data_IF_898116569479
#
_entry.id   IF_898116569479
#
_cell.length_a   1.000
_cell.length_b   1.000
_cell.length_c   1.000
_cell.angle_alpha   90.00
_cell.angle_beta   90.00
_cell.angle_gamma   90.00
#
_symmetry.space_group_name_H-M   'P 1'
#
loop_
_entity.id
_entity.type
_entity.pdbx_description
1 polymer ?
#
# COMPACT_ATOMS: atom_id res chain seq x y z
N UNK A 1 -23.00 -5.97 -8.20
CA UNK A 1 -21.44 -6.95 -8.49
C UNK A 1 -20.87 -7.02 -7.72
N UNK A 2 -20.17 -8.57 -7.30
CA UNK A 2 -19.41 -8.08 -5.86
C UNK A 2 -18.17 -9.14 -6.35
N UNK A 3 -17.05 -8.10 -6.38
CA UNK A 3 -15.92 -7.95 -6.94
C UNK A 3 -14.67 -8.15 -5.43
N UNK A 4 -13.74 -9.20 -5.86
CA UNK A 4 -12.52 -9.35 -5.22
C UNK A 4 -11.26 -8.80 -5.47
N UNK A 5 -10.48 -8.71 -4.99
CA UNK A 5 -9.19 -8.00 -5.09
C UNK A 5 -8.24 -8.35 -4.40
N UNK A 6 -7.06 -8.83 -5.15
CA UNK A 6 -5.84 -10.06 -4.66
C UNK A 6 -4.73 -8.90 -4.09
N UNK A 7 -4.39 -7.98 -3.72
CA UNK A 7 -2.73 -7.24 -3.61
C UNK A 7 -2.33 -7.38 -2.37
N UNK A 8 -1.41 -7.98 -1.85
CA UNK A 8 -1.35 -8.94 -0.75
C UNK A 8 0.04 -7.84 0.15
N UNK A 9 1.05 -7.77 -1.22
CA UNK A 9 2.43 -6.76 -0.55
C UNK A 9 2.81 -6.37 -2.03
N UNK A 10 3.80 -5.20 -1.97
CA UNK A 10 4.42 -4.72 -0.73
C UNK A 10 3.67 -3.38 -0.40
N UNK A 11 4.44 -2.14 0.20
CA UNK A 11 3.57 -1.08 0.92
C UNK A 11 3.20 -0.69 -0.72
N UNK A 12 4.49 -0.34 -1.23
CA UNK A 12 4.58 0.88 -2.53
C UNK A 12 3.46 0.16 -3.51
N UNK A 13 3.22 -0.88 -3.92
CA UNK A 13 2.97 -1.85 -4.74
C UNK A 13 1.23 -1.99 -4.33
N UNK A 14 1.10 -2.00 -2.99
CA UNK A 14 -0.70 -1.97 -2.54
C UNK A 14 -1.12 -0.13 -2.64
N UNK A 15 0.00 0.50 -2.67
CA UNK A 15 -0.29 2.11 -2.68
C UNK A 15 -1.06 2.24 -4.40
N UNK A 16 -0.04 1.74 -5.18
CA UNK A 16 0.11 1.60 -6.73
C UNK A 16 -1.40 1.09 -7.38
N UNK A 17 -2.06 0.30 -6.20
CA UNK A 17 -2.90 -0.41 -7.03
C UNK A 17 -4.85 0.18 -6.45
N UNK A 18 -4.48 1.63 -5.41
CA UNK A 18 -5.34 2.15 -4.41
C UNK A 18 -6.49 2.41 -5.89
N UNK A 19 -5.77 3.19 -7.01
CA UNK A 19 -6.29 3.55 -8.08
C UNK A 19 -7.29 2.60 -8.72
N UNK A 20 -7.27 1.60 -8.38
CA UNK A 20 -8.20 0.56 -9.46
C UNK A 20 -9.36 0.97 -8.60
N UNK A 21 -9.75 1.07 -6.95
CA UNK A 21 -10.88 1.24 -6.26
C UNK A 21 -11.52 2.40 -7.33
N UNK A 22 -11.62 3.73 -7.88
CA UNK A 22 -12.04 4.55 -8.38
C UNK A 22 -12.34 3.85 -9.81
N UNK A 23 -11.57 3.18 -10.38
CA UNK A 23 -12.10 2.99 -11.75
C UNK A 23 -13.04 2.07 -11.42
N UNK A 24 -13.05 1.10 -10.51
CA UNK A 24 -13.90 0.24 -10.10
C UNK A 24 -15.63 0.73 -9.51
N UNK A 25 -15.46 2.07 -8.88
CA UNK A 25 -16.82 2.58 -8.92
C UNK A 25 -17.38 3.51 -9.86
N UNK A 26 -16.63 4.10 -10.86
CA UNK A 26 -17.00 4.41 -12.25
C UNK A 26 -17.75 3.34 -13.03
N UNK A 27 -16.68 1.94 -13.21
CA UNK A 27 -17.53 1.60 -14.27
C UNK A 27 -18.45 0.45 -13.56
N UNK A 28 -18.66 0.31 -12.27
CA UNK A 28 -19.56 -0.23 -11.06
C UNK A 28 -20.39 0.52 -10.16
N UNK A 29 -20.53 1.43 -10.13
CA UNK A 29 -21.66 1.92 -9.52
C UNK A 29 -21.90 1.77 -7.69
N UNK A 30 -22.66 0.09 -8.16
CA UNK A 30 -22.98 -0.53 -7.11
C UNK A 30 -22.51 -1.40 -6.85
N UNK A 31 -21.23 -2.07 -7.04
CA UNK A 31 -20.05 -2.98 -6.72
C UNK A 31 -19.97 -3.08 -5.20
N UNK A 32 -19.78 -4.28 -4.79
CA UNK A 32 -18.81 -4.35 -3.50
C UNK A 32 -18.15 -5.26 -3.51
N UNK A 33 -16.65 -4.58 -3.45
CA UNK A 33 -15.44 -4.75 -3.30
C UNK A 33 -15.02 -4.95 -2.28
N UNK A 34 -14.31 -6.31 -1.84
CA UNK A 34 -13.31 -6.93 -0.65
C UNK A 34 -11.88 -6.77 -1.41
N UNK A 35 -11.16 -6.69 -0.50
CA UNK A 35 -9.61 -6.66 -0.33
C UNK A 35 -8.78 -7.75 0.25
N UNK A 36 -8.18 -8.53 -0.52
CA UNK A 36 -7.29 -9.62 0.18
C UNK A 36 -5.98 -8.96 0.23
N UNK A 37 -5.09 -8.56 1.65
CA UNK A 37 -4.11 -7.91 2.41
C UNK A 37 -3.47 -8.84 3.14
N UNK A 38 -1.92 -8.44 3.32
CA UNK A 38 -1.34 -9.68 4.42
C UNK A 38 -1.10 -8.11 5.66
N UNK A 39 -1.04 -9.20 6.75
CA UNK A 39 -1.42 -8.87 8.00
C UNK A 39 -0.47 -7.02 8.25
N UNK A 40 0.74 -7.19 7.39
CA UNK A 40 1.74 -6.31 7.91
C UNK A 40 1.18 -4.62 7.09
N UNK A 41 0.24 -4.79 6.29
CA UNK A 41 -0.06 -3.60 5.47
C UNK A 41 -1.77 -3.27 5.18
N UNK A 42 -2.76 -3.86 6.36
CA UNK A 42 -4.11 -3.71 6.53
C UNK A 42 -4.21 -2.20 6.57
N UNK A 43 -3.55 -1.32 7.19
CA UNK A 43 -3.54 0.52 7.72
C UNK A 43 -3.82 0.98 6.26
N UNK A 44 -3.14 0.47 5.20
CA UNK A 44 -2.78 1.05 4.03
C UNK A 44 -4.35 0.76 2.99
N UNK A 45 -5.52 -0.08 3.36
CA UNK A 45 -6.65 -0.65 2.76
C UNK A 45 -8.23 -0.26 3.69
N UNK A 46 -7.68 -0.32 5.19
CA UNK A 46 -8.82 -0.50 6.16
C UNK A 46 -9.36 0.60 6.46
N UNK A 47 -10.56 1.06 6.69
CA UNK A 47 -11.17 2.44 6.43
C UNK A 47 -11.50 3.16 5.14
N UNK A 48 -10.85 2.14 3.86
CA UNK A 48 -11.64 2.96 2.62
C UNK A 48 -12.72 3.02 2.49
N UNK A 49 -13.50 3.63 2.15
CA UNK A 49 -15.06 3.83 1.79
C UNK A 49 -15.31 3.13 0.57
N UNK A 50 -14.33 2.81 -0.43
CA UNK A 50 -14.65 2.19 -1.41
C UNK A 50 -14.76 0.57 -1.48
N UNK A 51 -13.64 -0.16 -0.16
CA UNK A 51 -14.00 -1.40 0.10
C UNK A 51 -14.68 -1.87 1.12
N UNK A 52 -15.84 -2.70 0.91
CA UNK A 52 -16.70 -3.23 1.90
C UNK A 52 -15.66 -4.27 2.59
N UNK A 53 -15.04 -5.26 2.67
CA UNK A 53 -14.56 -5.68 3.26
C UNK A 53 -12.92 -6.24 3.23
N UNK A 54 -12.09 -6.13 4.07
CA UNK A 54 -10.40 -6.59 3.88
C UNK A 54 -10.12 -7.65 4.35
N UNK A 55 -9.60 -8.68 3.46
CA UNK A 55 -9.89 -10.31 4.04
C UNK A 55 -7.60 -10.39 4.64
N UNK A 56 -8.00 -10.22 5.49
CA UNK A 56 -6.40 -10.39 6.27
C UNK A 56 -5.68 -11.83 5.68
N UNK A 57 -4.45 -12.24 5.59
CA UNK A 57 -3.45 -12.88 5.05
C UNK A 57 -1.69 -12.84 5.97
N UNK A 58 -1.35 -13.95 7.13
CA UNK A 58 -0.21 -13.78 7.55
C UNK A 58 1.00 -14.47 6.66
N UNK A 59 1.27 -13.84 5.59
CA UNK A 59 1.40 -15.43 5.04
C UNK A 59 3.24 -15.54 5.32
N UNK A 60 3.97 -14.53 5.56
CA UNK A 60 5.14 -14.40 6.36
C UNK A 60 5.35 -15.37 7.89
N UNK A 61 4.19 -15.11 8.34
CA UNK A 61 3.91 -15.17 9.50
C UNK A 61 4.13 -17.58 9.66
N UNK A 62 3.21 -17.65 8.69
CA UNK A 62 2.32 -18.69 8.55
C UNK A 62 3.70 -19.40 7.81
N UNK A 63 4.39 -18.99 6.73
CA UNK A 63 5.91 -19.22 6.33
C UNK A 63 6.81 -19.98 7.85
N UNK A 64 6.86 -19.31 8.62
CA UNK A 64 7.77 -19.67 9.60
C UNK A 64 7.28 -20.53 10.55
N UNK A 65 5.76 -20.86 10.67
CA UNK A 65 5.29 -22.10 11.54
C UNK A 65 4.25 -22.47 10.34
N UNK A 66 4.35 -23.26 9.39
CA UNK A 66 3.69 -23.76 8.68
C UNK A 66 2.58 -24.83 9.00
N UNK A 67 3.33 -26.25 10.33
CA UNK A 67 2.44 -27.19 10.85
C UNK A 67 1.75 -26.61 12.24
N UNK A 68 1.95 -24.68 13.08
CA UNK A 68 1.83 -24.85 14.13
C UNK A 68 -0.25 -24.80 13.74
N UNK A 69 -0.69 -25.34 14.83
CA UNK A 69 -2.35 -25.36 15.01
C UNK A 69 -2.72 -24.07 14.76
N UNK A 70 -2.14 -23.29 15.13
CA UNK A 70 -2.80 -21.62 15.29
C UNK A 70 -2.59 -21.57 13.86
N UNK A 71 -1.63 -21.70 12.62
CA UNK A 71 -1.56 -21.60 11.46
C UNK A 71 -2.64 -22.36 10.47
N UNK A 72 -2.85 -22.94 10.86
CA UNK A 72 -4.48 -24.28 10.05
C UNK A 72 -5.53 -23.82 10.46
N UNK A 73 -5.61 -23.04 11.82
CA UNK A 73 -6.40 -22.73 11.95
C UNK A 73 -7.06 -21.39 11.62
N UNK A 74 -5.91 -20.77 11.60
CA UNK A 74 -6.21 -19.49 10.61
C UNK A 74 -6.13 -19.44 9.39
N UNK A 75 -5.42 -20.79 8.62
CA UNK A 75 -5.89 -20.95 6.85
C UNK A 75 -7.14 -21.00 6.86
N UNK A 76 -7.66 -22.39 7.77
CA UNK A 76 -9.32 -22.88 7.61
C UNK A 76 -9.93 -21.47 8.08
N UNK A 77 -9.66 -20.25 8.65
CA UNK A 77 -10.90 -19.29 8.74
C UNK A 77 -10.52 -18.73 7.48
N UNK A 78 -9.66 -18.33 7.03
CA UNK A 78 -9.53 -17.26 5.91
C UNK A 78 -10.14 -18.28 4.29
N UNK A 79 -10.23 -19.08 4.47
CA UNK A 79 -10.44 -19.56 3.14
C UNK A 79 -11.93 -19.82 3.35
N UNK A 80 -12.43 -20.30 4.63
CA UNK A 80 -13.83 -20.61 5.03
C UNK A 80 -14.93 -18.85 4.97
N UNK A 81 -13.89 -18.09 5.53
CA UNK A 81 -14.63 -16.48 5.25
C UNK A 81 -14.75 -16.12 3.69
N UNK A 82 -13.60 -16.41 3.01
CA UNK A 82 -12.94 -16.75 1.18
C UNK A 82 -14.39 -17.13 1.13
N UNK A 83 -14.36 -18.24 0.82
CA UNK A 83 -15.85 -19.31 0.60
C UNK A 83 -17.40 -18.93 0.76
N UNK A 84 -17.69 -17.96 1.89
CA UNK A 84 -18.99 -17.71 2.38
C UNK A 84 -19.54 -16.66 1.36
N UNK A 85 -18.69 -16.09 0.72
CA UNK A 85 -18.88 -15.14 -0.80
C UNK A 85 -18.87 -15.91 -1.99
N UNK A 86 -20.04 -15.45 -2.81
CA UNK A 86 -19.72 -16.19 -4.66
C UNK A 86 -18.90 -14.42 -5.25
N UNK A 87 -18.52 -14.58 -5.75
CA UNK A 87 -17.69 -13.12 -6.39
C UNK A 87 -18.02 -13.41 -7.84
N UNK A 88 -18.48 -12.24 -8.52
CA UNK A 88 -18.85 -11.89 -10.07
C UNK A 88 -17.33 -12.14 -10.46
N UNK A 89 -16.18 -11.50 -10.03
CA UNK A 89 -15.02 -11.12 -10.39
C UNK A 89 -14.11 -11.43 -9.31
N UNK A 90 -12.95 -11.86 -9.72
CA UNK A 90 -11.91 -11.87 -9.13
C UNK A 90 -10.58 -11.24 -9.89
N UNK A 91 -10.08 -10.75 -9.45
CA UNK A 91 -8.46 -9.52 -9.55
C UNK A 91 -7.17 -10.45 -8.88
N UNK A 92 -6.34 -11.23 -8.98
CA UNK A 92 -5.46 -11.07 -9.02
C UNK A 92 -3.99 -9.94 -9.51
N UNK A 93 -3.96 -8.99 -8.53
CA UNK A 93 -2.99 -7.90 -8.76
C UNK A 93 -1.75 -8.48 -8.19
N UNK A 94 -1.83 -9.52 -7.51
CA UNK A 94 0.11 -10.14 -7.10
C UNK A 94 0.80 -10.70 -8.08
N UNK A 95 -0.04 -11.18 -8.68
CA UNK A 95 0.58 -12.38 -9.89
C UNK A 95 1.84 -13.41 -8.99
N UNK A 96 1.74 -13.69 -8.25
CA UNK A 96 2.74 -14.96 -7.67
C UNK A 96 1.93 -16.53 -6.96
N UNK A 97 2.12 -17.36 -6.46
CA UNK A 97 1.77 -18.17 -6.01
C UNK A 97 0.80 -18.16 -4.94
N UNK A 98 1.51 -17.66 -4.50
CA UNK A 98 0.45 -17.91 -3.01
C UNK A 98 -0.68 -16.54 -3.23
N UNK A 99 -0.50 -15.48 -4.46
CA UNK A 99 -2.17 -14.93 -4.40
C UNK A 99 -3.16 -16.06 -5.33
N UNK A 100 -2.17 -16.99 -6.25
CA UNK A 100 -2.78 -17.80 -7.02
C UNK A 100 -3.65 -18.81 -6.29
N UNK A 101 -2.81 -19.27 -5.25
CA UNK A 101 -3.74 -20.36 -4.27
C UNK A 101 -5.29 -19.40 -3.73
N UNK A 102 -5.08 -18.23 -3.18
CA UNK A 102 -6.08 -17.40 -2.77
C UNK A 102 -7.52 -17.38 -3.64
N UNK A 103 -6.75 -17.28 -5.02
CA UNK A 103 -7.90 -16.90 -5.99
C UNK A 103 -8.28 -18.40 -6.64
N UNK A 104 -7.94 -19.96 -6.20
CA UNK A 104 -8.29 -20.40 -6.55
C UNK A 104 -9.17 -21.63 -5.40
N UNK A 105 -8.70 -20.81 -3.94
CA UNK A 105 -10.13 -20.95 -2.93
C UNK A 105 -11.25 -19.64 -3.47
N UNK A 106 -11.25 -18.78 -3.69
CA UNK A 106 -12.34 -17.95 -4.45
C UNK A 106 -13.27 -18.52 -4.74
N UNK A 107 -14.95 -18.11 -4.85
CA UNK A 107 -15.50 -18.69 -6.07
C UNK A 107 -15.66 -17.36 -6.99
N UNK A 108 -15.55 -18.01 -8.56
CA UNK A 108 -15.68 -16.70 -9.42
C UNK A 108 -16.04 -16.99 -10.79
N UNK A 109 -16.55 -16.62 -11.88
CA UNK A 109 -16.45 -17.45 -12.78
C UNK A 109 -15.65 -16.48 -13.90
N UNK A 110 -15.20 -15.28 -13.40
CA UNK A 110 -13.93 -14.67 -14.34
C UNK A 110 -13.02 -14.33 -13.15
N UNK A 111 -12.02 -14.90 -13.43
CA UNK A 111 -10.97 -14.75 -12.60
C UNK A 111 -9.52 -13.89 -13.64
N UNK A 112 -9.31 -13.21 -13.15
CA UNK A 112 -8.64 -11.85 -14.04
C UNK A 112 -7.35 -11.89 -13.41
N UNK A 113 -6.31 -12.33 -14.00
CA UNK A 113 -4.46 -12.05 -14.16
C UNK A 113 -4.04 -11.40 -15.02
N UNK A 114 -2.40 -11.21 -14.90
CA UNK A 114 -1.47 -11.27 -15.22
C UNK A 114 -1.38 -12.17 -16.42
N UNK A 115 -0.69 -11.87 -17.75
CA UNK A 115 -0.16 -13.23 -18.56
C UNK A 115 0.75 -13.41 -18.36
N UNK A 116 1.14 -14.84 -18.55
CA UNK A 116 2.24 -15.35 -18.69
C UNK A 116 3.43 -15.15 -18.42
N UNK A 117 3.70 -13.48 -19.59
CA UNK A 117 5.01 -12.55 -19.91
C UNK A 117 5.33 -11.79 -18.13
N UNK A 118 4.12 -11.38 -17.87
CA UNK A 118 3.90 -10.33 -17.19
C UNK A 118 3.83 -10.98 -15.62
N UNK A 119 3.90 -11.68 -14.79
CA UNK A 119 3.19 -12.43 -13.95
C UNK A 119 4.86 -12.84 -13.41
N UNK A 120 4.71 -12.43 -11.60
CA UNK A 120 5.99 -12.80 -11.03
C UNK A 120 6.27 -14.29 -10.82
N UNK A 121 5.32 -15.04 -10.87
CA UNK A 121 5.83 -16.76 -10.56
C UNK A 121 4.68 -17.43 -11.99
N UNK A 122 5.47 -18.38 -12.92
CA UNK A 122 5.05 -18.66 -14.22
C UNK A 122 3.59 -19.46 -13.59
N UNK A 123 3.59 -19.97 -12.63
CA UNK A 123 2.98 -21.04 -11.63
C UNK A 123 1.27 -20.27 -11.78
N UNK A 124 1.35 -18.92 -10.95
CA UNK A 124 -0.18 -18.39 -11.21
C UNK A 124 -0.81 -18.04 -12.12
N UNK A 125 -0.51 -18.26 -13.59
CA UNK A 125 -1.10 -18.05 -14.39
C UNK A 125 -2.25 -19.71 -14.85
N UNK A 126 -2.29 -20.65 -13.57
CA UNK A 126 -2.88 -21.69 -13.23
C UNK A 126 -4.55 -21.37 -12.76
N UNK A 127 -4.35 -20.06 -12.20
CA UNK A 127 -5.63 -20.02 -10.99
C UNK A 127 -6.46 -18.62 -11.56
N UNK A 128 -6.18 -18.18 -13.07
CA UNK A 128 -6.80 -17.00 -13.69
C UNK A 128 -7.14 -17.50 -14.51
N UNK A 129 -8.40 -17.43 -15.08
CA UNK A 129 -9.28 -17.48 -16.51
C UNK A 129 -8.84 -16.78 -17.45
N UNK A 130 -8.86 -15.65 -17.15
CA UNK A 130 -8.86 -14.66 -18.29
C UNK A 130 -7.37 -13.61 -17.82
N UNK A 131 -6.30 -13.25 -18.84
CA UNK A 131 -5.08 -13.20 -18.63
C UNK A 131 -4.66 -11.99 -19.63
N UNK A 132 -4.13 -11.04 -18.79
CA UNK A 132 -3.98 -9.89 -19.50
C UNK A 132 -2.78 -8.83 -19.32
N UNK A 133 -2.29 -9.06 -20.62
CA UNK A 133 -0.97 -8.38 -21.31
C UNK A 133 -0.75 -6.56 -20.88
N UNK A 134 0.17 -6.65 -21.01
CA UNK A 134 0.75 -5.02 -20.81
C UNK A 134 0.81 -4.64 -22.11
N UNK A 135 0.61 -3.61 -22.42
CA UNK A 135 0.34 -2.50 -23.75
C UNK A 135 1.78 -1.33 -23.58
N UNK A 136 2.44 -0.69 -24.38
CA UNK A 136 4.20 -0.46 -24.34
C UNK A 136 3.54 0.71 -23.29
N UNK A 137 2.47 1.58 -23.20
CA UNK A 137 1.86 2.78 -22.65
C UNK A 137 2.23 2.28 -21.05
N UNK A 138 2.06 1.07 -20.54
CA UNK A 138 1.75 0.58 -18.92
C UNK A 138 3.30 0.35 -18.61
N UNK A 139 3.61 1.25 -18.23
CA UNK A 139 5.00 2.10 -17.70
C UNK A 139 5.02 1.56 -16.53
N UNK A 140 4.38 2.38 -15.59
CA UNK A 140 4.10 1.82 -14.12
C UNK A 140 3.39 0.60 -13.72
N UNK A 141 3.45 0.63 -12.40
CA UNK A 141 2.45 -0.30 -11.94
C UNK A 141 1.01 0.12 -11.66
N UNK A 142 0.99 1.03 -11.20
CA UNK A 142 -0.80 1.56 -11.35
C UNK A 142 -1.46 1.36 -12.79
N UNK A 143 -0.45 1.96 -14.07
CA UNK A 143 -1.28 1.65 -15.17
C UNK A 143 -1.69 0.08 -15.39
N UNK A 144 -0.48 -0.68 -15.44
CA UNK A 144 -0.53 -2.09 -15.23
C UNK A 144 -1.48 -3.01 -14.30
N UNK A 145 -1.93 -2.44 -12.95
CA UNK A 145 -2.92 -3.21 -12.30
C UNK A 145 -4.66 -2.18 -12.83
N UNK A 146 -4.43 -0.77 -13.41
CA UNK A 146 -5.90 -0.73 -13.63
C UNK A 146 -6.27 -1.19 -15.31
N UNK A 147 -5.11 -1.65 -16.34
CA UNK A 147 -5.03 -2.29 -17.55
C UNK A 147 -5.86 -3.41 -17.27
N UNK A 148 -5.63 -4.75 -15.98
CA UNK A 148 -6.07 -5.81 -15.49
C UNK A 148 -7.40 -5.49 -14.83
N UNK A 149 -8.01 -4.46 -14.29
CA UNK A 149 -9.16 -4.62 -13.68
C UNK A 149 -10.06 -3.74 -14.69
N UNK A 150 -9.67 -3.30 -15.41
CA UNK A 150 -10.81 -2.34 -17.13
C UNK A 150 -10.51 -3.64 -17.48
N UNK A 151 -9.72 -5.03 -17.80
CA UNK A 151 -10.18 -5.71 -18.97
C UNK A 151 -12.00 -6.02 -19.13
N UNK A 152 -12.37 -6.19 -18.02
CA UNK A 152 -13.80 -6.94 -18.16
C UNK A 152 -14.51 -5.84 -18.44
N UNK A 153 -14.51 -4.53 -18.49
CA UNK A 153 -15.19 -3.68 -19.00
C UNK A 153 -15.30 -2.76 -20.03
N UNK A 154 -16.40 -2.09 -20.63
CA UNK A 154 -16.15 -1.54 -21.64
C UNK A 154 -15.65 0.13 -21.04
N UNK A 155 -15.30 0.42 -20.26
CA UNK A 155 -14.78 1.66 -19.81
C UNK A 155 -13.41 1.65 -20.06
N UNK A 156 -12.47 3.11 -20.68
CA UNK A 156 -11.60 2.81 -21.12
C UNK A 156 -10.69 3.12 -19.58
N UNK A 157 -9.76 2.56 -19.55
CA UNK A 157 -8.69 2.96 -18.33
C UNK A 157 -8.41 4.57 -18.41
N UNK A 158 -8.26 5.09 -19.61
CA UNK A 158 -7.91 6.55 -20.28
C UNK A 158 -8.61 7.41 -19.75
N UNK A 159 -10.03 6.66 -19.44
CA UNK A 159 -10.99 8.04 -19.15
C UNK A 159 -11.51 7.72 -17.55
N UNK A 160 -10.44 7.71 -16.84
CA UNK A 160 -10.74 7.86 -15.59
C UNK A 160 -9.30 8.24 -14.73
N UNK A 161 -9.36 9.74 -14.08
CA UNK A 161 -8.04 10.24 -13.34
C UNK A 161 -8.39 9.49 -12.25
N UNK A 162 -7.21 8.51 -12.14
CA UNK A 162 -7.73 7.80 -10.75
C UNK A 162 -6.95 8.19 -9.68
N UNK A 163 -7.21 9.00 -8.29
CA UNK A 163 -6.67 8.91 -6.96
C UNK A 163 -6.54 7.84 -6.24
N UNK A 164 -5.68 7.58 -5.92
CA UNK A 164 -4.83 6.74 -4.48
C UNK A 164 -5.05 7.03 -3.50
N UNK A 165 -6.06 7.35 -2.49
CA UNK A 165 -5.89 7.86 -1.39
C UNK A 165 -6.10 6.99 -0.60
N UNK A 166 -5.13 7.04 0.79
CA UNK A 166 -5.02 6.41 1.97
C UNK A 166 -6.16 6.68 3.04
N UNK A 167 -6.83 6.48 3.09
CA UNK A 167 -7.99 6.64 4.74
C UNK A 167 -7.44 6.87 5.71
N UNK A 168 -7.33 7.84 6.63
CA UNK A 168 -7.25 8.41 7.49
C UNK A 168 -8.10 8.66 8.12
N UNK A 169 -8.71 8.45 9.67
CA UNK A 169 -9.41 8.51 10.46
C UNK A 169 -9.55 10.10 10.98
N UNK A 170 -10.32 10.50 11.53
CA UNK A 170 -10.86 11.80 12.31
C UNK A 170 -9.08 11.98 13.12
N UNK A 171 -9.28 10.55 14.02
CA UNK A 171 -8.17 10.51 15.57
C UNK A 171 -6.59 10.83 14.83
N UNK A 172 -6.42 9.73 13.50
CA UNK A 172 -4.84 9.87 12.63
C UNK A 172 -4.87 11.59 12.39
N UNK A 173 -5.58 11.78 12.12
CA UNK A 173 -5.05 13.59 11.77
C UNK A 173 -5.40 14.63 12.62
N UNK A 174 -5.97 14.53 14.12
CA UNK A 174 -5.96 15.08 15.20
C UNK A 174 -4.35 14.97 16.02
N UNK A 175 -4.06 12.94 15.56
CA UNK A 175 -2.85 12.75 16.08
C UNK A 175 -1.30 13.59 15.37
N UNK A 176 -2.09 13.29 13.86
CA UNK A 176 -0.95 13.85 13.45
C UNK A 176 -0.72 15.71 13.27
N UNK A 177 -1.71 16.72 13.57
CA UNK A 177 -1.97 18.28 13.74
C UNK A 177 -1.08 17.88 15.32
N UNK A 178 -1.24 17.37 16.19
CA UNK A 178 -0.73 17.17 17.87
C UNK A 178 0.78 16.88 17.40
N UNK A 179 1.39 16.05 16.48
CA UNK A 179 2.85 16.21 16.24
C UNK A 179 3.55 16.80 15.63
N UNK A 180 2.22 17.68 14.78
CA UNK A 180 3.09 18.64 14.19
C UNK A 180 2.88 20.09 14.66
N UNK A 181 1.97 19.76 15.43
CA UNK A 181 1.99 21.71 16.25
C UNK A 181 3.01 22.21 17.16
N UNK A 182 3.53 21.40 17.36
CA UNK A 182 5.13 21.90 17.82
C UNK A 182 5.96 22.57 17.01
N UNK A 183 5.71 22.64 15.31
CA UNK A 183 6.74 23.19 14.38
C UNK A 183 6.05 24.72 14.38
N UNK A 184 7.01 25.41 14.59
CA UNK A 184 6.59 27.24 14.65
C UNK A 184 6.85 27.75 13.26
N UNK A 185 7.49 26.74 12.42
CA UNK A 185 8.25 27.56 10.95
C UNK A 185 7.20 27.16 9.61
N UNK A 186 7.52 27.70 8.60
CA UNK A 186 6.84 27.70 7.40
C UNK A 186 8.29 27.93 6.32
N UNK A 187 7.92 27.07 5.33
CA UNK A 187 7.32 25.76 4.84
C UNK A 187 7.39 24.60 6.12
N UNK A 188 6.99 23.63 6.00
CA UNK A 188 7.10 22.08 6.70
C UNK A 188 7.87 21.51 5.55
N UNK A 189 8.87 20.44 6.08
CA UNK A 189 9.52 20.02 4.97
C UNK A 189 9.84 18.67 6.03
N UNK A 190 8.99 17.81 5.13
CA UNK A 190 9.52 16.15 5.89
C UNK A 190 11.03 15.42 5.48
N UNK A 191 11.64 15.30 6.35
CA UNK A 191 12.57 13.94 6.15
C UNK A 191 12.37 12.71 6.32
N UNK A 192 12.68 11.60 5.25
CA UNK A 192 12.18 10.14 5.73
C UNK A 192 13.20 9.36 5.69
N UNK A 193 14.39 9.29 6.60
CA UNK A 193 15.83 8.90 6.14
C UNK A 193 15.42 7.37 6.30
N UNK A 194 14.53 6.65 6.80
CA UNK A 194 13.94 5.37 6.68
C UNK A 194 13.85 4.40 4.84
N UNK A 195 14.90 3.41 4.94
CA UNK A 195 13.97 2.35 3.97
C UNK A 195 14.58 1.00 4.47
N UNK A 196 13.84 -0.21 3.37
CA UNK A 196 14.08 -1.50 3.58
C UNK A 196 15.42 -1.79 3.08
N UNK A 197 16.00 -1.21 2.38
CA UNK A 197 17.19 -1.21 1.21
C UNK A 197 18.43 -1.02 1.61
N UNK A 198 19.56 -1.22 2.63
CA UNK A 198 21.15 -0.55 3.16
C UNK A 198 21.25 0.04 1.02
N UNK A 199 21.37 -0.52 0.58
CA UNK A 199 21.91 0.30 -0.68
C UNK A 199 21.09 1.73 -0.76
N UNK A 200 20.18 1.96 -0.23
CA UNK A 200 18.81 3.18 -0.63
C UNK A 200 19.50 4.21 0.75
N UNK A 201 20.05 3.98 1.53
CA UNK A 201 20.23 4.75 2.47
C UNK A 201 20.96 5.66 1.88
N UNK A 202 20.20 6.99 2.71
CA UNK A 202 21.71 8.09 2.54
C UNK A 202 22.04 8.47 3.58
N UNK A 203 23.78 9.32 3.47
CA UNK A 203 24.57 9.21 4.67
C UNK A 203 23.87 10.50 5.60
N UNK A 204 24.62 10.24 6.94
CA UNK A 204 24.07 11.28 7.78
C UNK A 204 24.48 12.85 6.93
N UNK A 205 25.76 12.88 7.04
CA UNK A 205 26.12 14.31 6.30
C UNK A 205 25.25 14.92 5.16
N UNK A 206 25.10 13.95 4.00
CA UNK A 206 24.53 14.61 2.72
C UNK A 206 23.37 15.14 3.63
N UNK A 207 22.38 13.99 4.78
CA UNK A 207 20.74 14.78 5.03
C UNK A 207 21.01 16.23 5.66
N UNK A 208 22.31 16.78 6.85
CA UNK A 208 22.99 17.71 7.11
C UNK A 208 22.92 18.95 6.10
N UNK A 209 23.70 18.49 5.12
CA UNK A 209 24.45 19.52 3.95
C UNK A 209 23.15 19.75 3.02
N UNK A 210 21.75 18.96 2.65
CA UNK A 210 20.33 19.32 2.40
C UNK A 210 19.54 20.22 3.29
N UNK A 211 19.79 19.69 4.71
CA UNK A 211 19.29 20.56 5.45
C UNK A 211 19.59 22.17 5.99
N UNK A 212 21.28 22.30 5.92
CA UNK A 212 21.75 23.75 5.80
C UNK A 212 21.28 24.72 4.33
N UNK A 213 21.64 23.87 3.41
CA UNK A 213 21.05 24.21 1.70
C UNK A 213 19.59 24.68 1.79
N UNK A 214 18.72 24.07 2.75
CA UNK A 214 17.20 24.29 2.18
C UNK A 214 17.06 25.13 3.55
N UNK A 215 17.57 25.33 4.46
CA UNK A 215 17.59 26.27 5.75
C UNK A 215 17.84 27.79 5.12
N UNK A 216 19.27 27.82 4.40
CA UNK A 216 19.57 28.82 4.12
C UNK A 216 18.99 29.60 3.16
N UNK A 217 17.84 28.63 2.52
CA UNK A 217 17.22 29.29 1.22
C UNK A 217 15.51 29.82 1.49
N UNK A 218 14.72 28.91 3.34
CA UNK A 218 14.01 28.89 3.40
C UNK A 218 14.59 29.61 5.25
N UNK A 219 14.54 30.71 5.78
CA UNK A 219 15.20 30.92 6.96
C UNK A 219 14.15 30.60 8.15
N UNK A 220 12.63 30.41 8.09
CA UNK A 220 11.69 30.49 8.60
C UNK A 220 11.02 28.86 8.35
N UNK A 221 11.84 27.70 7.43
CA UNK A 221 11.43 26.78 7.42
C UNK A 221 11.45 25.63 8.82
N UNK A 222 10.52 24.73 8.91
CA UNK A 222 11.16 23.94 10.02
C UNK A 222 10.87 22.28 9.40
N UNK A 223 12.19 21.54 9.83
CA UNK A 223 12.30 20.16 9.29
C UNK A 223 11.63 19.21 10.25
N UNK A 224 10.70 18.14 9.28
CA UNK A 224 10.21 16.96 10.19
C UNK A 224 11.07 15.92 10.24
N UNK A 225 11.20 15.08 10.89
CA UNK A 225 11.95 13.91 10.68
C UNK A 225 11.45 13.03 11.32
N UNK A 226 10.83 12.05 10.07
CA UNK A 226 10.00 10.58 10.68
C UNK A 226 10.81 9.45 10.46
N UNK A 227 10.69 8.14 11.53
CA UNK A 227 11.33 6.88 11.22
C UNK A 227 10.44 5.80 11.82
N UNK A 228 10.89 4.74 11.34
CA UNK A 228 9.76 3.73 11.74
C UNK A 228 10.89 2.09 12.93
N UNK A 229 12.55 2.37 12.46
CA UNK A 229 13.09 1.77 13.58
C UNK A 229 13.90 2.52 14.56
N UNK A 230 14.51 1.84 15.63
CA UNK A 230 15.49 2.75 16.24
C UNK A 230 16.66 2.99 15.83
N UNK A 231 17.11 2.36 14.93
CA UNK A 231 18.20 3.09 13.99
C UNK A 231 18.27 4.11 13.38
N UNK A 232 17.13 3.83 12.88
CA UNK A 232 16.54 5.51 12.22
C UNK A 232 16.26 6.76 13.16
N UNK A 233 15.53 6.38 13.92
CA UNK A 233 15.16 7.35 15.04
C UNK A 233 17.01 8.12 15.48
N UNK A 234 17.94 7.22 15.67
CA UNK A 234 18.94 7.47 16.30
C UNK A 234 19.63 8.63 15.03
N UNK A 235 19.35 8.21 13.81
CA UNK A 235 19.75 9.06 12.81
C UNK A 235 19.31 9.91 12.58
N UNK A 236 17.56 10.33 13.05
CA UNK A 236 16.71 11.19 12.44
C UNK A 236 17.15 11.94 14.24
N UNK A 237 17.92 11.79 15.17
CA UNK A 237 18.16 12.63 16.35
C UNK A 237 19.88 13.01 15.83
N UNK A 238 20.11 12.84 15.34
CA UNK A 238 21.67 13.17 14.83
C UNK A 238 21.65 14.23 13.75
N UNK A 239 20.42 14.19 13.22
CA UNK A 239 20.39 15.23 12.16
C UNK A 239 19.66 16.13 12.76
N UNK A 240 18.61 15.96 13.56
CA UNK A 240 17.87 17.65 14.18
C UNK A 240 18.82 17.86 14.99
N UNK A 241 20.25 17.48 16.09
CA UNK A 241 21.11 17.92 16.83
C UNK A 241 21.98 19.04 15.87
N UNK A 242 22.22 18.48 14.95
CA UNK A 242 22.71 19.27 13.58
C UNK A 242 21.99 20.93 13.39
N UNK A 243 20.81 20.63 12.95
CA UNK A 243 20.28 21.23 12.99
C UNK A 243 18.95 22.63 13.83
N UNK A 244 19.29 22.08 15.07
CA UNK A 244 18.60 22.67 16.19
C UNK A 244 17.19 23.10 16.54
N UNK A 245 16.89 24.06 16.52
CA UNK A 245 15.46 24.31 17.02
C UNK A 245 14.78 24.41 15.91
N UNK A 246 14.88 24.02 14.60
CA UNK A 246 14.69 24.32 13.54
C UNK A 246 14.19 22.61 12.86
N UNK A 247 14.28 22.08 13.91
CA UNK A 247 14.02 20.25 13.76
C UNK A 247 13.12 19.73 14.73
N UNK A 248 12.32 18.55 14.45
CA UNK A 248 11.65 18.36 14.96
C UNK A 248 11.49 16.63 14.51
N UNK A 249 11.85 15.87 16.06
CA UNK A 249 11.94 14.82 15.37
C UNK A 249 10.65 14.01 16.00
N UNK A 250 9.40 13.53 15.02
CA UNK A 250 8.41 13.11 15.65
C UNK A 250 8.35 11.69 16.42
N UNK A 251 7.32 11.63 16.61
CA UNK A 251 6.87 10.15 17.21
C UNK A 251 6.77 9.14 16.64
N UNK A 252 6.91 7.77 16.99
CA UNK A 252 6.52 6.46 16.36
C UNK A 252 5.39 6.86 16.12
N UNK A 253 4.85 6.49 14.57
CA UNK A 253 3.61 6.35 14.31
C UNK A 253 3.47 5.11 13.58
N UNK A 254 1.92 5.06 13.30
CA UNK A 254 1.21 3.76 12.36
C UNK A 254 1.39 4.43 10.98
N UNK A 255 1.12 3.76 9.78
CA UNK A 255 1.10 3.98 8.36
C UNK A 255 0.05 4.96 8.21
N UNK A 256 -0.90 5.05 9.05
CA UNK A 256 -2.45 6.22 8.74
C UNK A 256 -1.55 7.56 9.28
N UNK A 257 -1.50 7.63 10.63
CA UNK A 257 -0.33 8.42 11.00
C UNK A 257 0.43 9.21 10.25
N UNK A 258 1.26 8.50 9.66
CA UNK A 258 1.82 9.16 8.68
C UNK A 258 1.82 9.86 7.32
N UNK A 259 0.64 9.02 6.80
CA UNK A 259 0.13 9.48 5.91
C UNK A 259 -1.03 10.79 6.67
N UNK A 260 -1.59 10.84 7.42
CA UNK A 260 -2.31 12.07 8.20
C UNK A 260 -0.89 13.23 8.18
N UNK A 261 0.05 13.14 8.24
CA UNK A 261 1.40 14.03 8.55
C UNK A 261 1.78 14.67 7.28
N UNK A 262 1.30 13.34 5.81
CA UNK A 262 1.87 13.70 4.68
C UNK A 262 0.47 14.96 4.29
N UNK A 263 -0.33 14.82 4.69
CA UNK A 263 -1.94 15.57 3.82
C UNK A 263 -1.96 17.16 4.87
#
# INVERSE_FOLDING_TARGET
>A
MKILIIKTSSLGDIIHALPVLEYLRQAEPAATIDWVVDEAFVDLVSGNPLINRVLTVAFRRWKKAPFARRTRRELVSFIQTLRQERYDLIFDLQGNLKSGLVCAFGRAPLKVGFSRAHQQERLNALFTNRKVGFLPPDKNAGQRYLRIVSAPFALPPESVVPHGDIYTSPEDNAHAQQMIGGAAGHPLMLFHNGTTWTTKLWHAEGWKQLADALLLHYPQATILLSWGTAEERMLAEEIARHIGDRAVVLGKMSLKQFVAVLK
#
